data_IF_069473427246
#
_entry.id   IF_069473427246
#
_cell.length_a   1.000
_cell.length_b   1.000
_cell.length_c   1.000
_cell.angle_alpha   90.00
_cell.angle_beta   90.00
_cell.angle_gamma   90.00
#
_symmetry.space_group_name_H-M   'P 1'
#
loop_
_entity.id
_entity.type
_entity.pdbx_description
1 polymer ?
#
# COMPACT_ATOMS: atom_id res chain seq x y z
N UNK A 1 22.60 56.20 -44.83
CA UNK A 1 22.25 56.08 -43.82
C UNK A 1 22.09 54.45 -43.60
N UNK A 2 22.37 53.70 -43.21
CA UNK A 2 22.55 52.39 -42.36
C UNK A 2 23.04 52.07 -41.22
N UNK A 3 22.32 52.32 -39.69
CA UNK A 3 23.18 52.19 -38.97
C UNK A 3 23.27 50.49 -39.01
N UNK A 4 24.51 49.93 -39.12
CA UNK A 4 24.46 48.51 -38.64
C UNK A 4 24.26 48.59 -37.34
N UNK A 5 23.21 48.29 -36.25
CA UNK A 5 23.22 48.44 -35.09
C UNK A 5 23.82 47.11 -35.14
N UNK A 6 25.07 46.60 -34.49
CA UNK A 6 26.02 45.56 -34.10
C UNK A 6 25.27 45.20 -33.27
N UNK A 7 24.19 44.05 -33.13
CA UNK A 7 24.43 42.94 -32.05
C UNK A 7 24.82 42.33 -31.16
N UNK A 8 25.67 42.69 -29.72
CA UNK A 8 26.47 42.95 -29.17
C UNK A 8 26.50 41.25 -29.11
N UNK A 9 28.13 40.97 -30.09
CA UNK A 9 27.93 39.21 -30.07
C UNK A 9 27.65 38.81 -28.65
N UNK A 10 26.48 38.36 -28.17
CA UNK A 10 26.63 37.02 -27.04
C UNK A 10 28.31 36.17 -26.98
N UNK A 11 28.88 36.48 -26.53
CA UNK A 11 29.48 34.95 -26.11
C UNK A 11 28.75 33.98 -25.91
N UNK A 12 28.70 32.96 -26.18
CA UNK A 12 27.63 31.24 -25.77
C UNK A 12 29.06 30.82 -24.60
N UNK A 13 27.84 29.98 -23.62
CA UNK A 13 28.85 29.40 -22.45
C UNK A 13 29.04 27.87 -23.29
N UNK A 14 28.25 27.37 -23.78
CA UNK A 14 28.47 26.16 -25.08
C UNK A 14 28.44 26.09 -26.30
N UNK A 15 29.10 25.45 -27.23
CA UNK A 15 28.58 25.07 -28.81
C UNK A 15 27.31 24.94 -28.73
N UNK A 16 26.80 24.44 -28.13
CA UNK A 16 25.23 23.88 -29.02
C UNK A 16 24.21 23.38 -27.64
N UNK A 17 22.86 23.78 -27.64
CA UNK A 17 21.82 23.89 -26.90
C UNK A 17 21.75 22.02 -26.80
N UNK A 18 21.46 21.02 -25.59
CA UNK A 18 20.95 20.03 -25.07
C UNK A 18 19.42 19.86 -25.30
N UNK A 19 18.90 19.05 -25.09
CA UNK A 19 17.44 18.81 -24.48
C UNK A 19 16.87 19.14 -23.80
N UNK A 20 18.18 19.74 -22.49
CA UNK A 20 17.64 19.93 -21.16
C UNK A 20 18.34 21.79 -21.05
N UNK A 21 19.49 21.94 -21.68
CA UNK A 21 20.30 22.91 -21.80
C UNK A 21 20.47 23.92 -22.52
N UNK A 22 19.95 25.27 -22.46
CA UNK A 22 19.95 26.22 -23.30
C UNK A 22 21.37 26.38 -23.58
N UNK A 23 21.63 27.31 -24.70
CA UNK A 23 22.67 28.20 -24.78
C UNK A 23 22.54 29.63 -24.21
N UNK A 24 23.24 29.83 -23.36
CA UNK A 24 22.98 31.51 -22.77
C UNK A 24 24.59 32.13 -23.12
N UNK A 25 24.47 33.38 -23.22
CA UNK A 25 25.26 34.78 -22.81
C UNK A 25 26.54 33.92 -21.62
N UNK A 26 27.46 33.47 -22.13
CA UNK A 26 27.99 33.35 -20.17
C UNK A 26 28.44 34.69 -19.48
N UNK A 27 28.43 35.99 -20.22
CA UNK A 27 28.46 37.29 -19.42
C UNK A 27 27.05 37.95 -18.41
N UNK A 28 26.45 38.03 -19.10
CA UNK A 28 24.41 38.33 -18.52
C UNK A 28 23.93 37.49 -18.79
N UNK A 29 23.63 36.34 -19.34
CA UNK A 29 22.93 34.70 -19.03
C UNK A 29 21.94 35.02 -20.14
N UNK A 30 21.89 36.36 -20.92
CA UNK A 30 20.69 35.81 -21.84
C UNK A 30 20.79 34.96 -22.88
N UNK A 31 19.41 34.27 -23.14
CA UNK A 31 19.50 32.80 -23.47
C UNK A 31 19.67 33.33 -25.07
N UNK A 32 20.39 32.76 -25.67
CA UNK A 32 21.01 32.89 -27.27
C UNK A 32 20.00 31.40 -28.17
N UNK A 33 19.84 30.71 -27.62
CA UNK A 33 19.21 29.44 -28.44
C UNK A 33 18.82 28.60 -27.21
N UNK A 34 17.33 28.33 -27.01
CA UNK A 34 16.50 27.50 -26.35
C UNK A 34 16.93 25.99 -26.16
N UNK A 35 17.08 25.56 -25.18
CA UNK A 35 16.89 24.14 -24.61
C UNK A 35 16.24 23.20 -26.13
N UNK A 36 16.49 22.50 -26.84
CA UNK A 36 15.83 21.51 -27.85
C UNK A 36 14.70 20.83 -27.46
N UNK A 37 14.68 20.90 -26.12
CA UNK A 37 13.57 19.93 -25.81
C UNK A 37 13.80 18.39 -26.29
N UNK A 38 12.68 17.36 -25.53
CA UNK A 38 12.95 16.19 -26.06
C UNK A 38 10.99 16.00 -25.84
N UNK A 39 10.59 15.06 -27.19
CA UNK A 39 9.14 14.60 -26.90
C UNK A 39 9.46 13.08 -26.61
N UNK A 40 9.05 12.08 -25.45
CA UNK A 40 7.99 11.01 -25.26
C UNK A 40 7.32 10.32 -26.20
N UNK A 41 8.05 10.25 -27.48
CA UNK A 41 7.35 9.51 -28.02
C UNK A 41 6.91 7.48 -28.11
N UNK A 42 7.66 7.69 -27.47
CA UNK A 42 8.05 5.56 -27.33
C UNK A 42 7.69 5.05 -25.97
N UNK A 43 7.11 5.40 -25.26
CA UNK A 43 6.23 4.76 -24.06
C UNK A 43 5.10 3.74 -23.97
N UNK A 44 6.04 2.15 -23.88
CA UNK A 44 5.28 0.96 -23.83
C UNK A 44 4.15 0.92 -23.16
N UNK A 45 2.87 1.69 -23.06
CA UNK A 45 1.49 1.53 -22.54
C UNK A 45 1.12 0.34 -22.14
N UNK A 46 1.81 -0.83 -22.67
CA UNK A 46 1.30 -2.25 -22.29
C UNK A 46 2.09 -3.04 -20.97
N UNK A 47 3.12 -2.19 -21.01
CA UNK A 47 4.06 -2.79 -19.56
C UNK A 47 3.95 -1.09 -18.63
N UNK A 48 3.30 -1.51 -17.67
CA UNK A 48 3.44 -1.03 -15.97
C UNK A 48 4.27 -1.32 -15.26
N UNK A 49 5.04 -0.47 -14.34
CA UNK A 49 5.62 -0.13 -13.24
C UNK A 49 4.60 0.27 -12.13
N UNK A 50 4.67 -0.61 -10.87
CA UNK A 50 4.17 0.00 -9.83
C UNK A 50 4.17 0.00 -8.40
N UNK A 51 4.01 0.49 -7.96
CA UNK A 51 4.38 0.80 -6.47
C UNK A 51 2.48 0.88 -5.24
N UNK A 52 2.49 0.99 -4.13
CA UNK A 52 1.43 0.43 -3.41
C UNK A 52 0.50 2.00 -3.54
N UNK A 53 1.18 2.83 -4.29
CA UNK A 53 -0.23 4.23 -4.24
C UNK A 53 -0.04 4.30 -6.06
N UNK A 54 0.63 3.94 -6.84
CA UNK A 54 0.44 4.09 -8.31
C UNK A 54 0.87 3.55 -9.17
N UNK A 55 0.68 3.38 -10.92
CA UNK A 55 1.46 2.94 -11.72
C UNK A 55 2.01 3.96 -12.60
N UNK A 56 3.11 3.58 -13.59
CA UNK A 56 3.56 4.31 -14.43
C UNK A 56 4.52 3.12 -15.61
N UNK A 57 4.83 3.85 -16.36
CA UNK A 57 5.26 3.53 -17.60
C UNK A 57 7.04 4.23 -17.31
N UNK A 58 8.36 3.30 -17.83
CA UNK A 58 9.07 3.89 -18.06
C UNK A 58 9.88 4.66 -19.46
N UNK A 59 10.15 6.39 -19.66
CA UNK A 59 10.73 6.49 -20.77
C UNK A 59 11.95 5.13 -20.86
N UNK A 60 12.31 4.20 -21.84
CA UNK A 60 13.29 3.58 -22.41
C UNK A 60 14.62 4.74 -22.74
N UNK A 61 14.48 5.72 -23.24
CA UNK A 61 15.59 6.51 -23.46
C UNK A 61 16.16 7.40 -22.17
N UNK A 62 15.69 7.70 -21.61
CA UNK A 62 16.14 8.62 -20.31
C UNK A 62 15.52 7.78 -19.20
N UNK A 63 15.10 6.96 -18.76
CA UNK A 63 14.22 6.43 -17.34
C UNK A 63 13.06 7.17 -16.89
N UNK A 64 13.14 8.16 -17.15
CA UNK A 64 12.16 9.02 -16.34
C UNK A 64 10.38 8.66 -16.20
N UNK A 65 9.63 8.28 -15.13
CA UNK A 65 8.41 7.78 -14.89
C UNK A 65 7.46 8.85 -15.95
N UNK A 66 6.83 8.34 -16.35
CA UNK A 66 5.58 8.61 -17.43
C UNK A 66 4.20 8.00 -17.32
N UNK A 67 3.40 9.08 -17.57
CA UNK A 67 1.81 8.22 -17.21
C UNK A 67 1.64 7.93 -15.75
N UNK A 68 2.33 8.81 -15.26
CA UNK A 68 2.06 8.24 -13.46
C UNK A 68 0.46 8.70 -13.09
N UNK A 69 -0.19 7.73 -12.51
CA UNK A 69 -1.68 7.47 -12.32
C UNK A 69 -1.78 6.47 -11.18
N UNK A 70 -2.46 6.76 -10.34
CA UNK A 70 -2.81 6.64 -8.59
C UNK A 70 -3.76 4.72 -9.33
N UNK A 71 -4.16 4.09 -8.47
CA UNK A 71 -4.32 2.76 -9.21
C UNK A 71 -5.93 2.78 -9.04
N UNK A 72 -6.41 2.60 -10.32
CA UNK A 72 -8.38 1.93 -10.11
C UNK A 72 -8.12 0.76 -10.25
N UNK A 73 -8.89 0.65 -8.90
CA UNK A 73 -9.13 -0.79 -7.90
C UNK A 73 -10.76 -1.42 -8.70
N UNK A 74 -10.38 -3.06 -8.51
CA UNK A 74 -11.59 -3.57 -8.25
C UNK A 74 -11.41 -4.37 -7.52
N UNK A 75 -12.81 -5.03 -6.58
CA UNK A 75 -12.94 -6.46 -6.17
C UNK A 75 -12.52 -7.59 -7.01
N UNK A 76 -11.69 -8.75 -6.80
CA UNK A 76 -11.81 -9.99 -7.50
C UNK A 76 -12.34 -11.18 -6.24
N UNK A 77 -13.12 -11.96 -6.19
CA UNK A 77 -12.96 -13.27 -5.53
C UNK A 77 -12.53 -13.86 -5.50
N UNK A 78 -11.46 -14.21 -4.82
CA UNK A 78 -10.82 -15.38 -4.94
C UNK A 78 -11.39 -16.69 -4.84
N UNK A 79 -11.90 -16.86 -3.06
CA UNK A 79 -13.06 -18.05 -2.74
C UNK A 79 -14.02 -17.63 -2.51
N UNK A 80 -15.25 -17.97 -3.07
CA UNK A 80 -16.76 -17.64 -2.70
C UNK A 80 -16.92 -18.40 -1.34
N UNK A 81 -17.30 -17.21 -0.06
CA UNK A 81 -18.22 -17.82 0.92
C UNK A 81 -19.17 -18.31 0.92
N UNK A 82 -19.24 -19.64 2.01
CA UNK A 82 -20.06 -20.36 1.46
C UNK A 82 -21.19 -20.19 3.14
N UNK A 83 -22.05 -20.97 3.16
CA UNK A 83 -22.82 -20.93 4.50
C UNK A 83 -21.49 -21.16 5.85
N UNK A 84 -20.98 -21.85 5.43
CA UNK A 84 -20.17 -22.63 6.94
C UNK A 84 -18.84 -22.24 6.51
N UNK A 85 -17.89 -21.93 5.49
CA UNK A 85 -16.48 -21.32 5.34
C UNK A 85 -16.82 -19.88 4.70
N UNK A 86 -15.55 -19.07 5.20
CA UNK A 86 -15.15 -17.90 4.89
C UNK A 86 -14.44 -17.95 3.42
N UNK A 87 -15.40 -16.94 2.94
CA UNK A 87 -14.26 -16.71 1.42
C UNK A 87 -13.36 -15.85 1.91
N UNK A 88 -12.87 -15.03 0.15
CA UNK A 88 -11.33 -14.11 0.69
C UNK A 88 -11.24 -13.25 -1.01
N UNK A 89 -11.79 -12.26 -1.15
CA UNK A 89 -11.49 -11.24 -1.67
C UNK A 89 -10.14 -10.25 -1.90
N UNK A 90 -9.48 -9.65 -2.81
CA UNK A 90 -8.77 -8.84 -2.66
C UNK A 90 -9.03 -7.61 -4.07
N UNK A 91 -8.21 -6.41 -3.87
CA UNK A 91 -8.52 -5.35 -4.73
C UNK A 91 -7.34 -5.71 -5.86
N UNK A 92 -7.56 -5.30 -7.53
CA UNK A 92 -6.52 -5.71 -8.16
C UNK A 92 -6.36 -4.41 -8.91
N UNK A 93 -5.82 -3.95 -9.61
CA UNK A 93 -5.71 -2.56 -10.17
C UNK A 93 -6.13 -3.13 -11.94
N UNK A 94 -7.01 -2.59 -12.29
CA UNK A 94 -7.48 -2.25 -14.03
C UNK A 94 -6.23 -2.85 -15.01
N UNK A 95 -5.67 -1.65 -14.72
CA UNK A 95 -4.72 -1.11 -15.67
C UNK A 95 -3.11 -2.07 -15.54
N UNK A 96 -2.10 -2.49 -14.30
CA UNK A 96 -0.95 -2.67 -14.20
C UNK A 96 -1.41 -4.28 -13.35
N UNK A 97 -2.25 -4.07 -12.88
CA UNK A 97 -2.44 -5.83 -12.23
C UNK A 97 -1.76 -5.80 -11.02
N UNK A 98 -2.00 -4.77 -10.33
CA UNK A 98 -1.34 -4.62 -8.66
C UNK A 98 -1.91 -5.16 -7.90
N UNK A 99 -1.73 -6.13 -7.09
CA UNK A 99 -2.76 -6.52 -6.13
C UNK A 99 -2.44 -6.31 -4.77
N UNK A 100 -3.42 -6.19 -3.81
CA UNK A 100 -3.67 -5.32 -2.54
C UNK A 100 -3.58 -6.99 -1.87
N UNK A 101 -3.10 -7.16 -0.28
CA UNK A 101 -3.44 -8.13 0.79
C UNK A 101 -5.03 -8.04 0.20
N UNK A 102 -5.49 -9.86 0.70
CA UNK A 102 -6.42 -10.21 0.51
C UNK A 102 -6.90 -9.92 1.65
N UNK A 103 -8.43 -9.84 1.83
CA UNK A 103 -9.19 -9.67 3.04
C UNK A 103 -10.22 -10.94 2.90
N UNK A 104 -10.97 -11.37 4.47
CA UNK A 104 -11.72 -12.32 4.50
C UNK A 104 -13.12 -11.99 4.26
N UNK A 105 -13.66 -12.44 3.04
CA UNK A 105 -15.42 -12.80 3.76
C UNK A 105 -15.86 -13.71 4.57
N UNK A 106 -16.49 -12.95 5.62
CA UNK A 106 -17.69 -14.10 6.41
C UNK A 106 -18.19 -14.79 5.37
N UNK A 107 -18.39 -16.23 6.35
CA UNK A 107 -19.48 -16.78 6.09
C UNK A 107 -20.99 -16.58 5.73
N UNK A 108 -21.44 -16.49 5.11
CA UNK A 108 -23.02 -16.04 4.86
C UNK A 108 -24.23 -17.26 5.22
N UNK A 109 -23.66 -17.92 6.68
CA UNK A 109 -24.38 -18.52 7.57
C UNK A 109 -24.74 -17.95 9.09
N UNK A 110 -25.82 -17.39 8.92
CA UNK A 110 -26.36 -16.89 10.32
C UNK A 110 -25.86 -18.53 11.37
N UNK A 111 -25.53 -18.04 12.49
CA UNK A 111 -25.87 -18.95 13.52
C UNK A 111 -26.57 -19.02 13.73
N UNK A 112 -27.27 -20.28 13.11
CA UNK A 112 -28.80 -21.08 13.50
C UNK A 112 -28.35 -21.50 15.19
N UNK A 113 -29.04 -20.24 16.06
CA UNK A 113 -28.95 -20.84 17.15
C UNK A 113 -30.01 -21.78 17.50
N UNK A 114 -29.44 -23.12 18.15
CA UNK A 114 -30.73 -23.93 17.73
C UNK A 114 -31.93 -23.52 19.01
N UNK A 115 -32.99 -22.83 18.08
CA UNK A 115 -34.39 -22.71 18.38
C UNK A 115 -34.49 -24.50 18.78
N UNK A 116 -34.84 -24.67 19.77
CA UNK A 116 -35.36 -25.98 20.33
C UNK A 116 -36.88 -26.11 20.01
N UNK A 117 -37.37 -26.77 18.50
CA UNK A 117 -37.99 -27.08 18.03
C UNK A 117 -38.86 -28.17 18.95
N UNK A 118 -39.28 -27.84 20.27
CA UNK A 118 -40.67 -29.16 20.42
C UNK A 118 -41.49 -28.22 21.22
N UNK A 119 -42.65 -28.63 20.91
CA UNK A 119 -43.96 -27.98 22.18
C UNK A 119 -43.92 -28.95 23.44
N UNK A 120 -44.47 -27.85 24.28
CA UNK A 120 -44.59 -28.52 25.43
C UNK A 120 -44.13 -28.32 26.80
N UNK A 121 -43.26 -27.21 27.15
CA UNK A 121 -42.55 -26.81 29.06
C UNK A 121 -42.78 -25.60 29.31
N UNK A 122 -43.39 -25.55 30.62
CA UNK A 122 -42.65 -24.35 31.16
C UNK A 122 -41.76 -23.41 31.43
N UNK A 123 -41.12 -22.32 31.54
CA UNK A 123 -39.88 -22.03 31.74
C UNK A 123 -39.88 -22.06 33.32
N UNK A 124 -38.53 -23.05 33.65
CA UNK A 124 -38.21 -22.46 35.14
C UNK A 124 -36.64 -22.69 34.90
N UNK A 125 -35.84 -21.46 35.18
CA UNK A 125 -34.22 -21.30 35.63
C UNK A 125 -33.50 -21.01 34.21
N UNK A 126 -32.50 -20.10 33.83
CA UNK A 126 -31.13 -19.84 35.12
C UNK A 126 -30.57 -18.60 34.50
N UNK A 127 -30.09 -18.28 35.59
CA UNK A 127 -29.83 -17.03 36.65
C UNK A 127 -27.97 -16.91 35.84
N UNK A 128 -27.31 -17.94 34.79
CA UNK A 128 -26.08 -17.79 34.41
C UNK A 128 -25.39 -17.10 33.91
N UNK A 129 -25.83 -16.01 33.45
CA UNK A 129 -25.15 -14.04 32.79
C UNK A 129 -24.81 -13.87 33.78
N UNK A 130 -24.83 -13.76 35.25
CA UNK A 130 -24.31 -12.80 36.17
C UNK A 130 -23.47 -13.29 37.28
N UNK A 131 -23.93 -14.83 37.20
CA UNK A 131 -22.60 -15.56 38.32
C UNK A 131 -21.00 -15.67 37.59
N UNK A 132 -20.97 -15.44 35.92
CA UNK A 132 -19.46 -15.39 35.39
C UNK A 132 -19.05 -14.31 36.07
N UNK A 133 -19.39 -12.97 36.08
CA UNK A 133 -19.20 -11.85 36.85
C UNK A 133 -18.80 -11.69 37.73
N UNK A 134 -19.13 -12.30 38.76
CA UNK A 134 -18.66 -12.43 40.29
C UNK A 134 -17.88 -13.33 40.69
N UNK A 135 -17.12 -14.23 39.73
CA UNK A 135 -16.85 -15.37 40.07
C UNK A 135 -14.84 -14.69 40.06
N UNK A 136 -15.04 -14.21 38.56
CA UNK A 136 -13.75 -13.65 37.69
C UNK A 136 -13.53 -11.90 38.94
N UNK A 137 -14.00 -11.68 39.89
CA UNK A 137 -13.52 -10.37 40.35
C UNK A 137 -13.09 -11.19 41.96
N UNK A 138 -13.38 -12.03 42.14
CA UNK A 138 -12.76 -12.58 43.13
C UNK A 138 -11.42 -13.58 43.11
N UNK A 139 -10.88 -13.84 42.17
CA UNK A 139 -9.29 -14.47 41.53
C UNK A 139 -7.94 -13.21 41.89
N UNK A 140 -8.35 -12.42 42.04
CA UNK A 140 -7.71 -11.37 42.77
C UNK A 140 -6.77 -11.17 43.50
N UNK A 141 -6.71 -12.34 44.84
CA UNK A 141 -6.20 -11.72 45.95
C UNK A 141 -5.36 -12.73 46.73
N UNK A 142 -4.46 -13.66 46.36
CA UNK A 142 -3.50 -13.98 47.10
C UNK A 142 -2.37 -14.51 46.90
N UNK A 143 -1.36 -13.77 47.20
CA UNK A 143 0.18 -13.76 47.41
C UNK A 143 1.00 -14.67 48.01
N UNK A 144 2.36 -14.35 47.82
CA UNK A 144 3.26 -14.70 49.16
C UNK A 144 3.96 -16.37 48.97
N UNK A 145 4.76 -16.67 48.09
CA UNK A 145 6.00 -17.74 48.38
C UNK A 145 6.94 -17.68 46.96
N UNK A 146 7.80 -16.60 47.20
CA UNK A 146 8.74 -16.44 45.98
C UNK A 146 10.26 -16.70 46.55
N UNK A 147 10.38 -17.29 47.15
CA UNK A 147 11.89 -17.75 47.54
C UNK A 147 12.97 -18.56 48.04
N UNK A 148 12.26 -20.14 47.64
CA UNK A 148 13.06 -21.37 47.93
C UNK A 148 13.89 -21.67 47.28
N UNK A 149 13.48 -21.80 45.63
CA UNK A 149 14.46 -22.85 45.35
C UNK A 149 15.20 -22.95 43.60
N UNK A 150 15.36 -21.42 43.54
CA UNK A 150 16.22 -21.05 42.68
C UNK A 150 17.31 -21.73 42.37
N UNK A 151 18.16 -22.82 43.42
CA UNK A 151 19.68 -22.85 43.17
C UNK A 151 19.62 -24.47 42.97
N UNK A 152 18.82 -25.06 42.06
CA UNK A 152 19.98 -26.25 41.35
C UNK A 152 19.05 -26.07 39.81
N UNK A 153 20.04 -26.00 38.63
CA UNK A 153 20.72 -26.63 37.89
C UNK A 153 21.50 -25.49 36.97
N UNK A 154 22.76 -25.38 37.63
CA UNK A 154 23.91 -25.07 37.02
C UNK A 154 24.93 -25.91 36.61
N UNK A 155 24.86 -27.00 35.77
CA UNK A 155 26.04 -28.37 35.82
C UNK A 155 25.81 -28.50 33.97
N UNK A 156 27.11 -27.51 33.79
CA UNK A 156 28.14 -28.21 32.45
C UNK A 156 27.44 -29.71 31.94
N UNK A 157 27.66 -29.68 30.29
CA UNK A 157 28.08 -30.43 29.36
C UNK A 157 29.32 -29.69 28.51
N UNK A 158 30.31 -30.95 28.37
CA UNK A 158 31.50 -30.52 28.53
C UNK A 158 31.58 -30.97 26.82
#
# INVERSE_FOLDING_TARGET
MVIETSKAAHTPDRAEATETDAVKCSVCGYVITPALGHTHHDVDTTKFESDETNHWNTCSGCGEKQNVSAHEFEWKIDKDATVTEKGSKHEECKVCGYKKTAVEIPATGTPTDPTPENPDSPPTGDNSMMALWIALLFVSGFGVASTAVYGKKRKSVK
#
